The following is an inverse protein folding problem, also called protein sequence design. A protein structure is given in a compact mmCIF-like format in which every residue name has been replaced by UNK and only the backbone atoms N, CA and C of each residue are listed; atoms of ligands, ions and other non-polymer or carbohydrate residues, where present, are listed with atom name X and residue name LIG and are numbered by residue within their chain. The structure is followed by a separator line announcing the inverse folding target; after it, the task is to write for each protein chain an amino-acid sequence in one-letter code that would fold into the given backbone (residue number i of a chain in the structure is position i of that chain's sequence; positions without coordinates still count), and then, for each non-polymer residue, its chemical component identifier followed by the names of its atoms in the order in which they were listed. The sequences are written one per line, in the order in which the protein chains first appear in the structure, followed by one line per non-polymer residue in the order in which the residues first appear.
data_IF_860930827769
#
_entry.id   IF_860930827769
#
_cell.length_a   1.000
_cell.length_b   1.000
_cell.length_c   1.000
_cell.angle_alpha   90.00
_cell.angle_beta   90.00
_cell.angle_gamma   90.00
#
_symmetry.space_group_name_H-M   'P 1'
#
loop_
_entity.id
_entity.type
_entity.pdbx_description
1 polymer ?
#
# COMPACT_ATOMS: atom_id res chain seq x y z
N UNK A 1 -12.65 10.97 8.86
CA UNK A 1 -12.15 11.31 7.16
C UNK A 1 -10.89 12.30 7.07
N UNK A 2 -11.10 13.86 8.06
CA UNK A 2 -10.00 14.65 7.48
C UNK A 2 -8.97 14.18 8.10
N UNK A 3 -8.14 13.29 9.11
CA UNK A 3 -7.45 12.93 9.60
C UNK A 3 -6.57 12.01 8.33
N UNK A 4 -7.62 11.13 7.50
CA UNK A 4 -6.86 10.34 6.41
C UNK A 4 -6.67 11.19 5.11
N UNK A 5 -6.98 12.10 5.18
CA UNK A 5 -7.23 13.19 3.69
C UNK A 5 -5.74 14.15 4.46
N UNK A 6 -5.75 14.54 5.58
CA UNK A 6 -4.22 15.16 6.16
C UNK A 6 -2.82 14.36 5.62
N UNK A 7 -2.75 12.61 6.06
CA UNK A 7 -2.17 11.72 6.13
C UNK A 7 -1.33 11.94 4.33
N UNK A 8 -2.55 11.67 3.78
CA UNK A 8 -2.71 12.03 2.08
C UNK A 8 -1.84 13.13 1.62
N UNK A 9 -2.33 14.13 2.51
CA UNK A 9 -1.79 15.42 1.48
C UNK A 9 -0.39 15.65 2.24
N UNK A 10 0.02 15.13 3.50
CA UNK A 10 1.52 14.42 3.54
C UNK A 10 2.12 13.96 3.07
N UNK A 11 1.42 12.88 2.50
CA UNK A 11 2.33 11.73 2.13
C UNK A 11 2.67 12.00 0.34
N UNK A 12 2.13 12.91 -0.05
CA UNK A 12 1.60 13.92 -1.22
C UNK A 12 2.96 14.45 -1.36
N UNK A 13 3.51 15.62 -0.45
CA UNK A 13 4.26 16.21 0.00
C UNK A 13 5.60 15.61 0.02
N UNK A 14 5.71 14.89 0.47
CA UNK A 14 7.07 13.43 0.37
C UNK A 14 6.95 13.36 -1.12
N UNK A 15 6.08 12.76 -1.78
CA UNK A 15 6.39 12.29 -3.15
C UNK A 15 6.80 13.23 -4.35
N UNK A 16 6.40 14.24 -3.87
CA UNK A 16 7.19 15.65 -4.86
C UNK A 16 8.21 16.15 -4.30
N UNK A 17 8.25 16.04 -3.31
CA UNK A 17 10.35 16.23 -2.84
C UNK A 17 11.18 14.68 -3.36
N UNK A 18 10.78 14.28 -3.01
CA UNK A 18 11.25 12.67 -3.80
C UNK A 18 11.75 12.93 -5.43
N UNK A 19 10.53 12.80 -6.08
CA UNK A 19 10.88 13.43 -7.70
C UNK A 19 11.54 14.54 -7.49
N UNK A 20 11.32 15.61 -7.30
CA UNK A 20 12.53 16.67 -7.25
C UNK A 20 13.87 17.03 -7.08
N UNK A 21 14.45 15.48 -6.58
CA UNK A 21 15.75 15.56 -5.93
C UNK A 21 16.64 14.38 -6.74
N UNK A 22 17.76 14.62 -6.84
CA UNK A 22 18.60 13.89 -7.63
C UNK A 22 18.55 12.55 -7.61
N UNK A 23 18.71 11.82 -9.27
CA UNK A 23 18.26 10.30 -9.14
C UNK A 23 18.70 9.02 -7.76
N UNK A 24 20.27 9.70 -7.83
CA UNK A 24 21.13 8.85 -6.81
C UNK A 24 21.02 9.47 -5.23
N UNK A 25 20.56 10.55 -4.67
CA UNK A 25 20.26 10.70 -2.90
C UNK A 25 19.19 10.34 -2.22
N UNK A 26 19.53 9.64 -1.06
CA UNK A 26 18.70 9.09 -0.36
C UNK A 26 17.48 9.91 -0.29
N UNK A 27 17.11 11.14 -0.72
CA UNK A 27 15.68 11.82 -0.82
C UNK A 27 15.35 11.34 -2.08
N UNK A 28 15.91 10.66 -2.77
CA UNK A 28 15.24 10.47 -4.07
C UNK A 28 13.82 9.23 -4.29
N UNK A 29 13.91 8.54 -2.81
CA UNK A 29 13.12 7.61 -2.37
C UNK A 29 11.79 8.23 -1.54
N UNK A 30 10.96 7.91 -2.41
CA UNK A 30 9.66 7.86 -1.94
C UNK A 30 9.46 7.26 -0.45
N UNK A 31 8.26 7.66 0.41
CA UNK A 31 7.58 7.55 1.34
C UNK A 31 7.07 6.06 1.21
N UNK A 32 7.66 5.68 2.76
CA UNK A 32 7.33 4.06 2.83
C UNK A 32 6.50 4.11 4.06
N UNK A 33 5.60 3.32 4.30
CA UNK A 33 4.36 4.08 5.22
C UNK A 33 4.08 2.28 5.85
N UNK A 34 3.86 2.23 6.86
CA UNK A 34 3.34 0.92 7.37
C UNK A 34 2.05 1.34 8.67
N UNK A 35 1.12 0.93 8.33
CA UNK A 35 -0.22 0.62 9.06
C UNK A 35 -0.01 -0.28 10.12
N UNK A 36 -0.65 -0.10 11.16
CA UNK A 36 -0.46 -0.80 12.27
C UNK A 36 -1.31 -0.41 13.24
N UNK A 37 -1.87 -1.72 13.87
CA UNK A 37 -3.22 -1.63 14.87
C UNK A 37 -3.48 -3.00 15.15
N UNK A 38 -4.55 -3.27 15.92
CA UNK A 38 -5.15 -4.12 16.79
C UNK A 38 -5.84 -4.74 15.74
N UNK A 39 -6.57 -6.35 15.52
CA UNK A 39 -7.55 -6.64 14.92
C UNK A 39 -8.88 -5.88 14.71
N UNK A 40 -9.60 -5.42 13.47
CA UNK A 40 -10.79 -4.95 13.24
C UNK A 40 -10.77 -2.79 13.49
N UNK A 41 -9.45 -2.78 13.56
CA UNK A 41 -9.20 -1.16 13.53
C UNK A 41 -9.43 -0.43 12.09
N UNK A 42 -9.68 -0.71 10.91
CA UNK A 42 -9.72 -0.66 10.03
C UNK A 42 -8.49 -0.02 8.64
N UNK A 43 -7.38 -1.04 9.57
CA UNK A 43 -5.98 -0.81 8.59
C UNK A 43 -6.36 -1.28 7.14
N UNK A 44 -7.06 -2.24 6.89
CA UNK A 44 -6.99 -2.51 5.49
C UNK A 44 -7.79 -1.41 4.25
N UNK A 45 -9.12 -0.94 5.45
CA UNK A 45 -9.60 0.06 4.73
C UNK A 45 -8.92 1.57 4.44
N UNK A 46 -7.91 2.01 5.53
CA UNK A 46 -7.14 2.84 5.40
C UNK A 46 -6.26 2.85 4.13
N UNK A 47 -5.41 1.84 4.44
CA UNK A 47 -4.59 1.09 3.17
C UNK A 47 -4.95 1.03 1.93
N UNK A 48 -6.61 1.14 1.21
CA UNK A 48 -7.05 0.93 0.45
C UNK A 48 -7.43 2.16 -0.08
N UNK A 49 -7.40 3.82 0.64
CA UNK A 49 -8.05 4.82 0.51
C UNK A 49 -6.87 5.20 0.61
N UNK A 50 -5.57 4.92 1.02
CA UNK A 50 -4.32 5.89 0.40
C UNK A 50 -3.71 5.35 -0.74
N UNK A 51 -3.70 4.30 -1.19
CA UNK A 51 -3.78 3.78 -2.50
C UNK A 51 -4.54 4.14 -3.75
N UNK A 52 -5.54 4.21 -3.33
CA UNK A 52 -6.45 4.65 -4.47
C UNK A 52 -6.74 6.04 -4.57
N UNK A 53 -6.07 6.93 -3.68
CA UNK A 53 -5.55 8.82 -3.96
C UNK A 53 -4.57 9.10 -4.74
N UNK A 54 -3.34 8.00 -4.16
CA UNK A 54 -2.29 8.17 -4.79
C UNK A 54 -2.10 7.45 -6.33
N UNK A 55 -2.99 6.69 -6.70
CA UNK A 55 -3.21 6.21 -8.14
C UNK A 55 -4.14 7.04 -8.90
N UNK A 56 -5.02 7.75 -8.37
CA UNK A 56 -6.08 8.82 -8.69
C UNK A 56 -5.42 10.05 -8.95
N UNK A 57 -4.22 10.18 -8.38
CA UNK A 57 -2.98 11.41 -8.51
C UNK A 57 -2.11 11.33 -9.46
N UNK A 58 -1.93 9.87 -9.95
CA UNK A 58 -0.86 9.58 -10.99
C UNK A 58 0.30 8.99 -10.52
N UNK A 59 0.04 8.57 -9.52
CA UNK A 59 1.62 7.79 -8.30
C UNK A 59 1.08 6.34 -8.60
N UNK A 60 2.13 5.54 -8.83
CA UNK A 60 2.60 4.52 -8.92
C UNK A 60 2.86 3.30 -7.28
N UNK A 61 2.52 3.58 -6.06
CA UNK A 61 2.33 3.12 -4.97
C UNK A 61 2.52 1.77 -5.22
N UNK A 62 3.76 1.09 -4.29
CA UNK A 62 3.88 -0.35 -4.16
C UNK A 62 2.84 -0.71 -2.87
N UNK A 63 1.91 -1.56 -2.93
CA UNK A 63 0.80 -2.14 -1.84
C UNK A 63 1.79 -3.11 -1.49
N UNK A 64 2.25 -3.42 -0.20
CA UNK A 64 2.60 -4.65 0.68
C UNK A 64 1.72 -5.23 1.69
N UNK A 65 1.31 -6.53 1.13
CA UNK A 65 0.48 -7.14 2.38
C UNK A 65 1.16 -8.27 3.16
N UNK A 66 1.24 -7.94 4.35
CA UNK A 66 1.68 -8.34 5.41
C UNK A 66 0.87 -9.65 6.38
N UNK A 67 -0.19 -9.18 6.10
CA UNK A 67 -1.37 -10.07 6.86
C UNK A 67 -1.67 -11.39 6.55
N UNK A 68 -0.58 -12.33 7.10
CA UNK A 68 -1.23 -13.51 6.53
C UNK A 68 -1.88 -14.29 6.72
N UNK A 69 -3.30 -13.45 7.67
CA UNK A 69 -4.26 -14.16 8.32
C UNK A 69 -5.38 -13.74 7.14
N UNK A 70 -5.70 -12.32 6.75
CA UNK A 70 -6.23 -11.82 6.38
C UNK A 70 -5.73 -11.75 4.84
N UNK A 71 -5.60 -12.31 3.58
CA UNK A 71 -5.05 -12.13 2.62
C UNK A 71 -5.46 -11.50 1.92
N UNK A 72 -5.29 -9.99 1.48
CA UNK A 72 -5.52 -9.01 0.22
C UNK A 72 -5.36 -9.04 -0.69
N UNK A 73 -4.22 -9.36 -1.38
CA UNK A 73 -3.36 -9.31 -2.56
C UNK A 73 -3.52 -10.79 -3.30
N UNK A 74 -3.62 -12.08 -2.10
CA UNK A 74 -3.80 -13.10 -2.69
C UNK A 74 -4.13 -14.43 -1.25
N UNK A 75 -4.01 -15.64 -1.39
CA UNK A 75 -4.31 -16.65 -0.28
C UNK A 75 -4.28 -16.34 0.76
N UNK A 76 -4.88 -16.41 1.84
CA UNK A 76 -3.94 -16.52 2.80
C UNK A 76 -3.00 -17.28 3.53
N UNK A 77 -2.22 -17.09 4.34
CA UNK A 77 -0.71 -18.00 4.19
C UNK A 77 0.36 -17.22 3.61
N UNK A 78 -0.03 -15.97 3.20
CA UNK A 78 1.33 -15.87 2.17
C UNK A 78 1.33 -14.32 2.72
N UNK A 79 2.58 -14.04 1.81
CA UNK A 79 2.86 -12.14 2.00
C UNK A 79 3.46 -11.91 0.86
N UNK A 80 2.73 -10.84 0.36
CA UNK A 80 2.41 -10.27 -1.37
C UNK A 80 2.93 -9.04 -1.01
N UNK A 81 3.17 -8.32 -2.45
CA UNK A 81 3.17 -6.84 -2.90
C UNK A 81 2.75 -7.04 -4.24
N UNK A 82 2.53 -5.72 -4.75
CA UNK A 82 2.09 -5.80 -6.05
C UNK A 82 1.59 -3.82 -6.41
N UNK A 83 2.33 -3.26 -7.69
CA UNK A 83 2.36 -1.79 -8.01
C UNK A 83 0.51 -1.51 -7.83
N UNK A 84 0.45 -0.60 -7.52
CA UNK A 84 -1.21 0.04 -7.77
C UNK A 84 -1.02 0.90 -8.75
N UNK A 85 -1.28 1.06 -9.92
CA UNK A 85 -1.00 1.99 -10.77
C UNK A 85 -2.77 2.88 -11.26
N UNK A 86 -3.50 1.94 -10.80
CA UNK A 86 -5.13 2.00 -11.65
C UNK A 86 -5.86 2.53 -10.09
N UNK A 87 -6.56 2.86 -9.72
CA UNK A 87 -7.31 2.74 -8.40
C UNK A 87 -8.22 1.71 -8.28
N UNK A 88 -8.07 1.00 -7.10
CA UNK A 88 -9.00 -0.12 -6.48
C UNK A 88 -10.08 -0.07 -6.73
N UNK A 89 -10.21 -1.12 -8.05
CA UNK A 89 -11.90 -1.54 -8.21
C UNK A 89 -12.63 -2.13 -6.71
N UNK A 90 -14.03 -1.14 -6.35
CA UNK A 90 -14.22 -1.75 -5.40
C UNK A 90 -15.32 -2.96 -5.27
N UNK A 91 -15.16 -3.73 -6.45
CA UNK A 91 -15.69 -5.02 -6.79
C UNK A 91 -14.78 -6.10 -6.55
N UNK A 92 -13.75 -5.70 -8.02
CA UNK A 92 -12.53 -6.85 -8.18
C UNK A 92 -11.41 -6.55 -7.17
N UNK A 93 -11.51 -5.38 -6.66
CA UNK A 93 -10.54 -5.26 -5.70
C UNK A 93 -8.73 -4.79 -6.06
N UNK A 94 -7.58 -5.28 -5.74
CA UNK A 94 -6.44 -5.38 -6.22
C UNK A 94 -5.92 -5.97 -7.43
N UNK A 95 -5.78 -5.13 -8.55
CA UNK A 95 -5.16 -5.91 -10.06
C UNK A 95 -4.19 -6.76 -9.73
N UNK A 96 -4.06 -8.20 -9.78
CA UNK A 96 -3.18 -9.14 -10.13
C UNK A 96 -2.21 -9.68 -10.82
N UNK A 97 -1.86 -8.29 -12.22
CA UNK A 97 -0.94 -8.87 -13.48
C UNK A 97 0.25 -9.29 -12.72
N UNK A 98 1.17 -8.13 -11.92
CA UNK A 98 2.54 -8.93 -11.77
C UNK A 98 2.60 -9.21 -10.07
N UNK A 99 1.96 -9.33 -9.52
CA UNK A 99 2.41 -9.54 -7.61
C UNK A 99 3.50 -10.58 -7.19
N UNK A 100 4.28 -10.08 -6.34
CA UNK A 100 5.25 -10.72 -6.03
C UNK A 100 4.82 -11.29 -4.90
N UNK A 101 4.52 -12.81 -4.57
CA UNK A 101 4.28 -13.36 -3.41
C UNK A 101 5.17 -14.53 -3.15
N UNK A 102 5.25 -14.49 -1.72
CA UNK A 102 5.94 -15.78 -0.96
C UNK A 102 4.62 -16.26 0.00
N UNK A 103 4.71 -17.80 -0.20
CA UNK A 103 4.13 -18.72 0.45
C UNK A 103 4.85 -18.97 1.89
N UNK A 104 4.04 -18.14 2.78
CA UNK A 104 4.35 -18.41 4.49
C UNK A 104 4.22 -19.75 5.12
N UNK A 105 2.67 -20.33 4.40
CA UNK A 105 2.57 -21.79 5.13
C UNK A 105 1.58 -21.59 6.41
N UNK A 106 1.38 -20.69 7.28
CA UNK A 106 0.42 -20.18 8.61
C UNK A 106 -0.66 -19.31 8.30
N UNK A 107 -1.65 -19.35 8.63
CA UNK A 107 -2.89 -18.05 9.19
C UNK A 107 -2.08 -17.41 10.26
N UNK A 108 -1.56 -17.52 10.61
CA UNK A 108 -0.81 -17.06 11.95
C UNK A 108 0.93 -16.71 11.91
N UNK A 109 1.21 -15.88 12.34
CA UNK A 109 2.49 -15.62 12.63
C UNK A 109 3.33 -15.69 13.83
N UNK A 110 3.10 -16.97 14.44
CA UNK A 110 2.61 -17.73 15.95
C UNK A 110 2.66 -18.98 15.54
#
# INVERSE_FOLDING_TARGET
MVSYVNVHAILEGRRNRARASPPDSNSSQGPRVIVVGPKDSGKSTLSRMLLSWAAKQGWKPTFVDLDVGQGFITIPGSIAATPIELPIDPVEGVPLEMPLVYFYGHVTPR
#
